data_IF_266591917568
#
_entry.id   IF_266591917568
#
_cell.length_a   1.000
_cell.length_b   1.000
_cell.length_c   1.000
_cell.angle_alpha   90.00
_cell.angle_beta   90.00
_cell.angle_gamma   90.00
#
_symmetry.space_group_name_H-M   'P 1'
#
loop_
_entity.id
_entity.type
_entity.pdbx_description
1 polymer ?
#
# COMPACT_ATOMS: atom_id res chain seq x y z
N UNK A 1 25.62 6.01 -9.92
CA UNK A 1 27.07 5.71 -9.55
C UNK A 1 27.20 5.90 -7.88
N UNK A 2 28.10 5.09 -7.36
CA UNK A 2 28.25 5.52 -6.04
C UNK A 2 28.83 6.00 -5.70
N UNK A 3 28.24 7.25 -4.65
CA UNK A 3 29.06 8.62 -4.32
C UNK A 3 28.86 9.79 -5.27
N UNK A 4 28.09 9.49 -5.80
CA UNK A 4 27.56 10.59 -7.52
C UNK A 4 26.90 11.71 -6.10
N UNK A 5 26.87 12.75 -6.37
CA UNK A 5 26.34 13.74 -5.73
C UNK A 5 25.70 15.17 -6.91
N UNK A 6 24.74 15.83 -6.42
CA UNK A 6 24.66 17.27 -7.20
C UNK A 6 25.57 18.01 -7.27
N UNK A 7 26.51 18.23 -8.29
CA UNK A 7 27.31 19.52 -8.08
C UNK A 7 26.59 21.08 -7.85
N UNK A 8 27.84 21.79 -6.48
CA UNK A 8 27.75 22.85 -6.06
C UNK A 8 27.92 23.57 -7.27
N UNK A 9 27.21 24.95 -7.33
CA UNK A 9 27.00 26.38 -8.40
C UNK A 9 29.10 26.41 -8.65
N UNK A 10 29.63 26.42 -7.79
CA UNK A 10 30.87 27.05 -8.43
C UNK A 10 31.93 25.72 -8.94
N UNK A 11 31.16 24.31 -8.84
CA UNK A 11 31.63 23.41 -9.91
C UNK A 11 31.05 23.72 -10.83
N UNK A 12 29.84 24.00 -11.23
CA UNK A 12 29.03 23.83 -12.10
C UNK A 12 29.50 25.23 -13.19
N UNK A 13 29.69 26.22 -12.35
CA UNK A 13 30.31 27.43 -13.28
C UNK A 13 31.71 27.09 -14.05
N UNK A 14 32.45 26.51 -13.23
CA UNK A 14 34.14 25.89 -13.39
C UNK A 14 33.91 24.87 -14.48
N UNK A 15 32.99 23.94 -14.63
CA UNK A 15 33.18 22.97 -15.68
C UNK A 15 32.12 23.77 -16.84
N UNK A 16 30.98 24.34 -16.98
CA UNK A 16 30.79 25.44 -17.78
C UNK A 16 30.83 26.44 -18.22
N UNK A 17 31.15 27.39 -17.85
CA UNK A 17 31.28 28.60 -17.47
C UNK A 17 29.94 29.61 -17.00
N UNK A 18 28.79 29.03 -16.73
CA UNK A 18 27.66 29.44 -16.79
C UNK A 18 26.52 29.09 -15.87
N UNK A 19 25.99 30.02 -15.20
CA UNK A 19 24.96 28.97 -13.80
C UNK A 19 23.75 28.42 -14.45
N UNK A 20 23.90 27.92 -13.24
CA UNK A 20 22.80 26.84 -13.57
C UNK A 20 21.62 27.38 -14.10
N UNK A 21 20.63 26.48 -15.22
CA UNK A 21 19.38 27.02 -15.93
C UNK A 21 20.40 27.61 -17.54
N UNK A 22 21.32 27.55 -17.75
CA UNK A 22 21.86 28.00 -19.02
C UNK A 22 22.50 26.78 -19.66
N UNK A 23 22.76 25.62 -18.74
CA UNK A 23 24.09 24.36 -19.01
C UNK A 23 23.28 23.65 -20.43
N UNK A 24 24.26 23.10 -21.04
CA UNK A 24 24.20 22.20 -21.78
C UNK A 24 25.07 21.46 -22.19
N UNK A 25 25.01 20.15 -23.75
CA UNK A 25 26.03 19.57 -23.85
C UNK A 25 27.07 20.04 -24.89
N UNK A 26 26.90 20.71 -25.81
CA UNK A 26 27.51 21.42 -26.64
C UNK A 26 28.33 21.96 -26.02
N UNK A 27 30.14 21.57 -26.11
CA UNK A 27 31.14 22.37 -26.01
C UNK A 27 31.57 21.90 -24.45
N UNK A 28 30.71 20.95 -23.50
CA UNK A 28 31.41 20.20 -22.57
C UNK A 28 31.53 19.26 -23.11
N UNK A 29 33.00 18.99 -21.87
CA UNK A 29 34.51 17.98 -22.44
C UNK A 29 34.32 16.58 -21.09
N UNK A 30 33.00 16.80 -20.56
CA UNK A 30 32.98 15.85 -19.24
C UNK A 30 32.02 14.48 -20.15
N UNK A 31 31.89 13.62 -19.16
CA UNK A 31 31.13 13.06 -19.93
C UNK A 31 29.30 12.95 -20.04
N UNK A 32 28.92 12.50 -21.20
CA UNK A 32 27.44 13.22 -21.28
C UNK A 32 26.89 11.71 -21.32
N UNK A 33 26.10 11.52 -20.21
CA UNK A 33 25.00 10.86 -20.19
C UNK A 33 23.62 11.05 -20.86
N UNK A 34 22.99 10.50 -21.77
CA UNK A 34 21.72 10.76 -22.35
C UNK A 34 20.55 9.63 -22.04
N UNK A 35 19.26 10.22 -21.78
CA UNK A 35 18.12 9.67 -21.76
C UNK A 35 17.82 8.87 -23.57
N UNK A 36 17.37 7.70 -23.53
CA UNK A 36 16.85 6.80 -24.10
C UNK A 36 15.79 7.90 -25.15
N UNK A 37 15.02 8.39 -24.67
CA UNK A 37 14.22 9.41 -25.45
C UNK A 37 14.73 10.55 -26.43
N UNK A 38 16.22 10.68 -25.76
CA UNK A 38 16.73 11.96 -26.33
C UNK A 38 17.82 11.12 -28.03
N UNK A 39 17.63 9.77 -27.92
CA UNK A 39 18.11 9.44 -29.22
C UNK A 39 18.30 10.28 -30.86
N UNK A 40 16.96 10.19 -30.85
CA UNK A 40 16.44 11.27 -32.05
C UNK A 40 16.06 12.62 -32.29
N UNK A 41 16.17 13.21 -32.69
CA UNK A 41 15.27 14.92 -33.08
C UNK A 41 16.32 16.03 -32.56
N UNK A 42 15.73 16.95 -32.98
CA UNK A 42 16.48 18.29 -31.99
C UNK A 42 15.77 19.10 -30.99
N UNK A 43 16.85 19.38 -30.44
CA UNK A 43 16.04 19.83 -28.98
C UNK A 43 16.70 21.24 -28.19
N UNK A 44 16.42 21.73 -27.63
CA UNK A 44 16.60 22.95 -27.32
C UNK A 44 17.66 22.50 -25.52
N UNK A 45 18.64 23.48 -26.06
CA UNK A 45 19.95 23.26 -24.76
C UNK A 45 20.33 24.46 -24.47
N UNK A 46 20.73 24.70 -22.86
CA UNK A 46 21.72 25.73 -22.42
C UNK A 46 22.59 26.07 -23.22
N UNK A 47 23.34 27.25 -23.86
CA UNK A 47 24.30 27.53 -24.63
C UNK A 47 25.71 27.65 -23.35
N UNK A 48 25.70 27.29 -22.14
CA UNK A 48 27.03 27.49 -21.15
C UNK A 48 27.26 29.03 -21.38
N UNK A 49 25.77 29.73 -21.85
CA UNK A 49 26.75 30.72 -21.24
C UNK A 49 25.05 31.66 -20.74
N UNK A 50 25.19 32.30 -19.20
CA UNK A 50 23.74 32.40 -18.42
C UNK A 50 23.31 33.17 -19.43
N UNK A 51 21.63 33.05 -19.35
CA UNK A 51 20.64 33.68 -20.24
C UNK A 51 20.11 33.24 -21.62
N UNK A 52 21.59 32.17 -21.63
CA UNK A 52 20.76 32.00 -23.38
C UNK A 52 21.20 30.24 -23.53
N UNK A 53 20.28 30.33 -24.71
CA UNK A 53 20.28 28.46 -25.06
C UNK A 53 20.10 28.91 -26.83
N UNK A 54 20.93 27.49 -27.14
CA UNK A 54 20.59 26.82 -28.58
C UNK A 54 19.45 26.28 -28.88
N UNK A 55 19.16 26.17 -30.09
CA UNK A 55 17.48 25.56 -30.85
C UNK A 55 18.32 24.37 -31.86
N UNK A 56 17.69 23.47 -31.73
CA UNK A 56 17.94 22.71 -32.57
C UNK A 56 19.37 21.93 -32.83
N UNK A 57 19.73 21.20 -31.09
CA UNK A 57 20.83 20.77 -30.84
C UNK A 57 20.31 19.13 -30.95
N UNK A 58 21.55 18.66 -31.55
CA UNK A 58 20.97 17.41 -32.43
C UNK A 58 22.25 16.46 -32.12
N UNK A 59 22.70 14.96 -30.94
CA UNK A 59 23.22 14.11 -30.73
C UNK A 59 23.73 14.05 -32.29
N UNK A 60 25.15 13.62 -31.78
CA UNK A 60 25.99 12.82 -33.02
C UNK A 60 26.62 14.06 -33.94
N UNK A 61 25.33 15.41 -34.22
CA UNK A 61 25.91 16.33 -34.79
C UNK A 61 27.12 17.40 -33.93
N UNK A 62 26.15 17.93 -32.76
CA UNK A 62 26.47 19.15 -32.24
C UNK A 62 27.42 18.71 -30.79
N UNK A 63 27.31 17.36 -30.46
CA UNK A 63 28.07 17.01 -29.12
C UNK A 63 27.49 15.13 -29.06
N UNK A 64 28.86 14.46 -28.57
CA UNK A 64 28.58 13.11 -27.94
C UNK A 64 28.49 12.83 -27.09
N UNK A 65 27.38 11.44 -26.29
CA UNK A 65 27.34 10.85 -25.21
C UNK A 65 26.71 9.73 -25.34
N UNK A 66 27.00 8.92 -24.58
CA UNK A 66 26.10 7.05 -24.06
C UNK A 66 25.09 7.35 -23.73
N UNK A 67 24.06 6.58 -24.12
CA UNK A 67 22.53 6.12 -23.96
C UNK A 67 22.43 5.43 -22.69
N UNK A 68 21.60 5.91 -22.04
CA UNK A 68 20.79 4.56 -20.63
C UNK A 68 19.68 5.40 -20.34
N UNK A 69 18.87 4.47 -19.97
CA UNK A 69 17.34 4.75 -19.10
C UNK A 69 17.52 5.51 -17.89
N UNK A 70 17.20 6.55 -17.75
CA UNK A 70 17.56 7.72 -16.62
C UNK A 70 16.03 8.37 -16.37
N UNK A 71 15.11 8.39 -17.00
CA UNK A 71 13.99 9.38 -16.82
C UNK A 71 12.43 8.24 -16.30
N UNK A 72 11.96 8.54 -15.27
CA UNK A 72 10.84 7.59 -14.40
C UNK A 72 9.64 7.55 -16.27
N UNK A 73 9.30 7.20 -15.89
CA UNK A 73 8.24 6.89 -16.95
C UNK A 73 6.76 7.77 -16.08
N UNK A 74 6.05 8.13 -17.16
CA UNK A 74 4.85 9.52 -16.96
C UNK A 74 3.92 8.87 -17.98
N UNK A 75 2.58 9.24 -17.37
CA UNK A 75 1.02 8.99 -17.80
C UNK A 75 1.20 9.18 -19.51
N UNK A 76 2.34 10.35 -19.79
CA UNK A 76 2.32 10.14 -21.43
C UNK A 76 3.17 8.91 -21.87
N UNK A 77 3.23 8.53 -21.25
CA UNK A 77 4.87 7.60 -22.38
C UNK A 77 3.66 5.98 -22.58
N UNK A 78 4.12 5.42 -23.24
CA UNK A 78 3.94 4.03 -23.45
C UNK A 78 4.55 2.72 -23.10
N UNK A 79 3.95 1.47 -23.14
CA UNK A 79 4.59 0.51 -22.74
C UNK A 79 6.00 0.18 -24.02
N UNK A 80 7.16 0.13 -23.59
CA UNK A 80 8.04 0.09 -24.43
C UNK A 80 8.19 -1.47 -25.18
N UNK A 81 7.07 -2.36 -24.42
CA UNK A 81 7.04 -3.65 -24.92
C UNK A 81 5.65 -4.13 -26.12
N UNK A 82 4.50 -3.28 -25.80
CA UNK A 82 3.28 -3.34 -26.39
C UNK A 82 2.98 -2.05 -27.21
N UNK A 83 3.56 -0.91 -26.69
CA UNK A 83 3.11 0.38 -27.35
C UNK A 83 1.70 0.83 -26.33
N UNK A 84 1.41 -0.02 -25.51
CA UNK A 84 0.34 0.00 -24.76
C UNK A 84 0.05 1.83 -23.94
N UNK A 85 -1.12 2.31 -23.19
CA UNK A 85 -0.76 3.44 -22.73
C UNK A 85 -0.13 2.97 -21.22
N UNK A 86 0.33 3.72 -20.55
CA UNK A 86 0.75 3.17 -18.99
C UNK A 86 -0.58 3.98 -18.05
N UNK A 87 -0.85 2.88 -17.16
CA UNK A 87 -1.43 3.60 -15.76
C UNK A 87 -0.51 3.52 -14.81
N UNK A 88 -0.86 4.73 -14.12
CA UNK A 88 -0.24 5.07 -12.30
C UNK A 88 -1.25 4.80 -11.65
N UNK A 89 -1.06 4.18 -10.05
CA UNK A 89 -1.50 4.20 -9.07
C UNK A 89 -0.67 4.11 -7.86
N UNK A 90 -1.37 4.50 -6.77
CA UNK A 90 -0.37 4.78 -5.69
C UNK A 90 -1.05 3.50 -4.87
N UNK A 91 0.10 2.52 -4.27
CA UNK A 91 -0.28 1.94 -3.56
C UNK A 91 0.64 1.81 -2.30
N UNK A 92 0.26 0.78 -1.79
CA UNK A 92 1.08 0.71 -0.09
C UNK A 92 1.89 -0.76 -0.10
N UNK A 93 3.21 -0.12 -0.16
CA UNK A 93 3.82 -1.74 0.02
C UNK A 93 4.01 -2.67 1.05
N UNK A 94 3.40 -3.52 0.93
CA UNK A 94 2.88 -4.54 2.29
C UNK A 94 4.31 -5.43 2.28
N UNK A 95 4.93 -5.50 1.25
CA UNK A 95 5.52 -6.81 0.78
C UNK A 95 6.92 -6.54 -0.13
N UNK A 96 8.02 -6.94 0.46
CA UNK A 96 9.38 -6.73 -0.74
C UNK A 96 10.28 -7.94 -1.02
N UNK A 97 10.39 -8.39 -2.21
CA UNK A 97 11.49 -9.33 -2.59
C UNK A 97 12.66 -8.43 -3.44
N UNK A 98 13.58 -9.55 -2.55
CA UNK A 98 14.82 -8.54 -2.76
C UNK A 98 15.80 -9.91 -3.47
N UNK A 99 16.44 -9.45 -4.77
CA UNK A 99 17.31 -10.54 -5.42
C UNK A 99 18.51 -9.60 -4.85
N UNK A 100 19.31 -10.39 -4.12
CA UNK A 100 20.64 -9.42 -3.12
C UNK A 100 21.53 -10.37 -4.29
N UNK A 101 21.86 -11.87 -5.10
CA UNK A 101 23.26 -12.44 -5.59
C UNK A 101 23.91 -12.35 -4.79
N UNK A 102 25.08 -12.10 -5.11
CA UNK A 102 26.00 -12.46 -4.23
C UNK A 102 26.85 -11.31 -3.60
N UNK A 103 25.90 -9.95 -3.48
CA UNK A 103 26.50 -8.84 -2.35
C UNK A 103 26.92 -9.29 -1.46
N UNK A 104 26.46 -9.96 -0.50
CA UNK A 104 26.38 -10.29 0.83
C UNK A 104 27.29 -11.90 0.99
N UNK A 105 26.95 -13.00 0.08
CA UNK A 105 28.58 -13.95 -0.08
C UNK A 105 29.56 -13.71 -0.33
N UNK A 106 30.02 -13.04 -1.57
CA UNK A 106 31.29 -13.05 -1.66
C UNK A 106 32.29 -12.05 -0.55
N UNK A 107 31.92 -10.83 0.21
CA UNK A 107 32.68 -10.12 0.96
C UNK A 107 32.73 -10.87 2.62
N UNK A 108 31.50 -12.15 2.45
CA UNK A 108 31.40 -12.61 3.61
C UNK A 108 31.88 -14.52 3.20
N UNK A 109 32.42 -14.85 2.21
CA UNK A 109 33.17 -15.72 1.78
C UNK A 109 32.25 -17.00 2.19
N UNK A 110 30.75 -16.78 1.57
CA UNK A 110 29.93 -17.32 2.02
C UNK A 110 29.65 -18.00 0.52
N UNK A 111 30.22 -19.77 0.59
CA UNK A 111 30.49 -20.40 -0.81
C UNK A 111 29.36 -22.11 -0.56
N UNK A 112 29.44 -22.73 -1.51
CA UNK A 112 28.97 -23.96 -1.91
C UNK A 112 29.79 -24.86 -3.08
N UNK A 113 29.85 -25.67 -2.91
CA UNK A 113 30.37 -26.76 -4.10
C UNK A 113 29.03 -27.03 -4.95
N UNK A 114 29.38 -26.85 -5.69
CA UNK A 114 28.21 -27.01 -7.03
C UNK A 114 28.13 -28.75 -7.43
N UNK A 115 27.20 -28.88 -8.55
CA UNK A 115 27.10 -30.49 -8.70
C UNK A 115 28.81 -30.48 -9.32
N UNK A 116 29.49 -30.09 -9.96
CA UNK A 116 31.07 -30.43 -10.43
C UNK A 116 31.49 -30.46 -8.93
N UNK A 117 31.47 -29.88 -8.04
CA UNK A 117 32.45 -30.05 -6.76
C UNK A 117 33.31 -28.47 -7.41
N UNK A 118 32.96 -27.76 -8.01
CA UNK A 118 33.43 -26.47 -7.92
C UNK A 118 32.67 -25.18 -6.71
N UNK A 119 33.74 -25.01 -6.22
CA UNK A 119 33.30 -23.51 -5.36
C UNK A 119 32.79 -22.52 -5.76
N UNK A 120 31.24 -22.08 -5.50
CA UNK A 120 30.51 -21.03 -5.99
C UNK A 120 30.13 -19.83 -4.84
N UNK A 121 30.30 -18.73 -4.86
CA UNK A 121 29.29 -18.09 -4.20
C UNK A 121 27.78 -18.30 -3.77
N UNK A 122 27.25 -18.17 -2.80
CA UNK A 122 25.93 -18.73 -2.41
C UNK A 122 25.11 -17.70 -2.82
N UNK A 123 24.48 -18.13 -3.91
CA UNK A 123 23.26 -16.69 -4.74
C UNK A 123 22.29 -16.64 -3.42
N UNK A 124 21.69 -15.46 -3.13
CA UNK A 124 21.03 -15.05 -2.13
C UNK A 124 19.87 -14.32 -2.51
N UNK A 125 18.55 -14.61 -1.73
CA UNK A 125 17.48 -13.78 -1.85
C UNK A 125 16.83 -13.39 -0.45
N UNK A 126 15.83 -12.41 -0.58
CA UNK A 126 15.30 -11.85 0.91
C UNK A 126 14.02 -11.81 0.27
N UNK A 127 13.05 -11.67 1.48
CA UNK A 127 11.57 -11.50 1.40
C UNK A 127 10.64 -10.99 2.77
N UNK A 128 10.39 -9.98 2.35
CA UNK A 128 10.17 -9.06 3.88
C UNK A 128 8.81 -9.03 3.13
N UNK A 129 7.71 -9.20 4.48
CA UNK A 129 6.52 -8.71 4.93
C UNK A 129 6.14 -7.76 6.55
N UNK A 130 5.82 -6.81 6.08
CA UNK A 130 5.13 -6.10 7.04
C UNK A 130 3.63 -5.87 7.74
N UNK A 131 3.44 -7.26 8.83
CA UNK A 131 2.64 -7.05 9.49
C UNK A 131 1.64 -6.05 9.62
N UNK A 132 1.87 -4.97 10.33
CA UNK A 132 1.82 -3.82 11.06
C UNK A 132 1.18 -2.69 9.81
N UNK A 133 2.03 -2.73 8.80
CA UNK A 133 1.43 -2.16 7.08
C UNK A 133 0.52 -2.64 6.66
N UNK A 134 0.51 -4.40 6.41
CA UNK A 134 -1.07 -4.80 6.23
C UNK A 134 -1.87 -4.55 7.02
N UNK A 135 -2.18 -4.84 8.39
CA UNK A 135 -3.12 -3.75 9.15
C UNK A 135 -3.47 -2.42 8.48
N UNK A 136 -2.01 -1.77 8.67
CA UNK A 136 -2.90 -0.06 8.52
C UNK A 136 -3.76 -0.09 6.88
N UNK A 137 -3.08 -0.47 5.83
CA UNK A 137 -3.46 -0.95 4.81
C UNK A 137 -4.56 -1.13 4.42
N UNK A 138 -5.31 -2.46 5.44
CA UNK A 138 -6.57 -3.18 5.51
C UNK A 138 -7.50 -2.14 5.84
N UNK A 139 -7.18 -0.99 6.79
CA UNK A 139 -7.74 -0.17 7.37
C UNK A 139 -7.89 0.88 6.49
N UNK A 140 -6.87 1.66 5.96
CA UNK A 140 -6.93 2.55 4.72
C UNK A 140 -8.05 1.85 3.77
N UNK A 141 -7.92 1.03 3.33
CA UNK A 141 -8.80 0.59 2.01
C UNK A 141 -10.07 0.35 2.16
N UNK A 142 -10.34 -0.60 4.16
CA UNK A 142 -11.68 -0.65 4.18
C UNK A 142 -12.34 0.53 5.52
N UNK A 143 -11.98 1.87 4.93
CA UNK A 143 -13.28 2.79 5.45
C UNK A 143 -13.89 3.53 4.68
N UNK A 144 -15.11 3.48 5.07
CA UNK A 144 -15.73 4.57 3.96
C UNK A 144 -17.02 5.02 5.20
N UNK A 145 -17.09 6.53 5.11
CA UNK A 145 -17.82 7.07 5.67
C UNK A 145 -17.66 7.36 7.05
N UNK A 146 -16.36 7.30 7.72
CA UNK A 146 -15.24 7.43 8.97
C UNK A 146 -16.23 5.99 9.66
N UNK A 147 -16.35 4.95 9.10
CA UNK A 147 -16.41 3.26 9.02
C UNK A 147 -15.36 2.78 8.68
N UNK A 148 -14.65 2.30 9.63
CA UNK A 148 -13.98 0.93 9.43
C UNK A 148 -14.75 -0.12 9.16
N UNK A 149 -14.54 -0.97 8.16
CA UNK A 149 -14.76 -2.40 7.75
C UNK A 149 -13.59 -3.50 7.54
N UNK A 150 -13.38 -3.78 8.53
CA UNK A 150 -12.29 -5.27 8.53
C UNK A 150 -12.77 -6.15 6.87
N UNK A 151 -11.73 -6.91 6.76
CA UNK A 151 -11.71 -7.98 6.06
C UNK A 151 -11.37 -8.85 7.01
N UNK A 152 -12.27 -9.91 7.01
CA UNK A 152 -12.65 -11.08 7.91
C UNK A 152 -11.64 -12.12 8.63
N UNK A 153 -10.53 -12.33 7.73
CA UNK A 153 -9.73 -12.91 8.19
C UNK A 153 -8.52 -11.70 8.75
N UNK A 154 -8.60 -10.65 8.98
CA UNK A 154 -7.83 -9.92 9.52
C UNK A 154 -8.88 -8.83 10.78
N UNK A 155 -10.11 -9.51 10.76
CA UNK A 155 -10.80 -8.63 12.02
C UNK A 155 -10.25 -9.04 13.33
N UNK A 156 -10.24 -8.34 14.57
CA UNK A 156 -9.18 -8.49 16.41
C UNK A 156 -11.04 -9.22 16.39
N UNK A 157 -12.51 -9.41 16.14
CA UNK A 157 -13.04 -10.05 16.28
C UNK A 157 -14.09 -9.93 15.44
N UNK A 158 -14.86 -11.45 15.26
CA UNK A 158 -15.40 -11.39 13.65
C UNK A 158 -16.90 -10.99 14.13
N UNK A 159 -17.08 -10.72 15.10
CA UNK A 159 -18.78 -10.23 15.53
C UNK A 159 -18.56 -9.54 16.55
N UNK A 160 -19.44 -8.22 16.48
CA UNK A 160 -20.00 -6.99 17.68
C UNK A 160 -20.97 -7.51 18.00
N UNK A 161 -21.05 -8.02 19.16
CA UNK A 161 -22.81 -8.01 19.73
C UNK A 161 -23.12 -6.93 20.46
N UNK A 162 -24.18 -5.88 20.58
CA UNK A 162 -24.34 -4.60 21.15
C UNK A 162 -25.21 -4.72 21.42
N UNK A 163 -25.43 -4.39 23.00
CA UNK A 163 -26.37 -4.44 24.31
C UNK A 163 -26.90 -2.92 24.24
N UNK A 164 -28.03 -2.89 23.49
CA UNK A 164 -28.44 -1.23 23.65
C UNK A 164 -28.82 -0.39 24.92
N UNK A 165 -28.92 -1.34 26.05
CA UNK A 165 -29.62 -0.76 27.59
C UNK A 165 -28.87 -1.56 28.66
N UNK A 166 -27.95 -0.98 29.13
CA UNK A 166 -27.19 -2.47 30.27
C UNK A 166 -28.27 -1.59 31.66
N UNK A 167 -28.75 -1.03 31.70
CA UNK A 167 -29.66 -0.62 32.61
C UNK A 167 -30.59 -1.83 32.46
N UNK A 168 -31.40 -2.54 31.83
CA UNK A 168 -32.09 -3.81 31.89
C UNK A 168 -31.75 -5.09 31.90
N UNK A 169 -31.59 -5.66 32.28
CA UNK A 169 -30.22 -6.91 33.19
C UNK A 169 -32.00 -8.09 31.92
N UNK A 170 -32.90 -7.81 31.41
CA UNK A 170 -33.29 -8.48 30.45
C UNK A 170 -32.27 -8.34 28.70
N UNK A 171 -32.01 -7.38 28.40
CA UNK A 171 -31.68 -7.22 26.84
C UNK A 171 -30.19 -7.64 27.18
N UNK A 172 -29.67 -7.05 28.47
CA UNK A 172 -27.63 -7.82 28.85
C UNK A 172 -28.08 -9.21 29.09
N UNK A 173 -28.70 -10.14 29.55
CA UNK A 173 -28.98 -11.44 29.48
C UNK A 173 -29.12 -12.12 28.20
N UNK A 174 -29.87 -11.38 26.87
CA UNK A 174 -30.00 -12.11 25.65
C UNK A 174 -28.81 -11.41 25.02
N UNK A 175 -28.43 -10.42 25.50
CA UNK A 175 -26.91 -10.17 24.51
C UNK A 175 -26.02 -11.03 24.92
N UNK A 176 -25.67 -11.82 26.58
CA UNK A 176 -24.73 -12.46 26.74
C UNK A 176 -25.27 -13.91 25.87
N UNK A 177 -25.88 -14.22 25.85
CA UNK A 177 -26.73 -15.70 25.57
C UNK A 177 -26.17 -15.55 24.29
N UNK A 178 -26.56 -14.52 23.30
CA UNK A 178 -26.22 -14.42 21.98
C UNK A 178 -24.74 -14.63 21.52
N UNK A 179 -23.88 -14.16 22.31
CA UNK A 179 -22.73 -13.81 22.34
C UNK A 179 -21.71 -15.41 22.48
N UNK A 180 -22.40 -16.15 23.84
CA UNK A 180 -22.16 -17.31 24.29
C UNK A 180 -22.28 -17.89 22.97
N UNK A 181 -23.11 -18.31 22.54
CA UNK A 181 -23.87 -19.08 21.28
C UNK A 181 -22.74 -18.88 20.49
N UNK A 182 -22.68 -18.03 19.27
CA UNK A 182 -21.65 -17.68 19.03
C UNK A 182 -20.04 -18.28 19.02
N UNK A 183 -19.58 -17.73 20.38
CA UNK A 183 -18.62 -17.83 20.73
C UNK A 183 -18.29 -19.64 20.51
N UNK A 184 -19.43 -20.15 21.60
CA UNK A 184 -19.37 -21.82 21.46
C UNK A 184 -19.45 -22.38 20.00
N UNK A 185 -20.22 -21.78 19.19
CA UNK A 185 -19.80 -21.75 17.60
C UNK A 185 -18.41 -21.70 16.77
N UNK A 186 -17.58 -21.36 17.81
CA UNK A 186 -16.11 -21.40 16.82
C UNK A 186 -15.87 -19.91 16.91
N UNK A 187 -16.63 -18.76 17.02
CA UNK A 187 -16.70 -16.91 16.45
C UNK A 187 -15.78 -16.37 17.64
N UNK A 188 -15.00 -15.66 17.25
CA UNK A 188 -14.99 -14.37 17.55
C UNK A 188 -15.54 -13.28 17.47
N UNK A 189 -16.10 -13.03 19.14
CA UNK A 189 -17.21 -12.29 19.27
C UNK A 189 -16.85 -11.36 20.66
N UNK A 190 -17.05 -9.80 20.39
CA UNK A 190 -16.83 -8.72 21.21
C UNK A 190 -18.32 -8.48 21.63
N UNK A 191 -18.92 -8.23 23.01
CA UNK A 191 -19.81 -7.87 23.19
C UNK A 191 -19.79 -6.84 24.53
N UNK A 192 -20.45 -5.13 23.76
CA UNK A 192 -20.82 -4.68 24.10
C UNK A 192 -21.84 -4.12 25.54
N UNK A 193 -21.42 -5.04 26.39
CA UNK A 193 -22.64 -4.23 27.88
C UNK A 193 -21.90 -2.82 28.79
N UNK A 194 -21.48 -2.29 27.55
CA UNK A 194 -21.20 -0.58 28.35
C UNK A 194 -22.69 -0.33 29.01
N UNK A 195 -22.40 0.92 30.01
CA UNK A 195 -23.36 1.33 30.01
C UNK A 195 -23.16 2.93 29.39
N UNK A 196 -23.41 2.66 28.30
CA UNK A 196 -23.11 3.78 27.26
C UNK A 196 -24.54 4.19 26.37
N UNK A 197 -24.43 5.52 25.90
CA UNK A 197 -25.69 5.83 24.91
C UNK A 197 -26.04 5.03 24.06
N UNK A 198 -26.65 4.61 23.28
CA UNK A 198 -26.80 4.05 21.67
C UNK A 198 -25.93 4.57 20.97
N UNK A 199 -26.26 5.53 20.57
CA UNK A 199 -25.15 6.38 19.22
C UNK A 199 -24.06 6.64 19.71
N UNK A 200 -23.68 6.48 21.29
CA UNK A 200 -21.98 6.00 21.47
C UNK A 200 -21.69 4.41 21.08
N UNK A 201 -22.55 3.93 21.81
CA UNK A 201 -21.99 2.33 21.05
C UNK A 201 -21.83 1.98 19.30
N UNK A 202 -22.63 2.65 18.92
CA UNK A 202 -22.72 2.97 17.52
C UNK A 202 -21.61 3.42 16.37
N UNK A 203 -21.24 4.54 17.23
CA UNK A 203 -20.19 5.24 17.00
C UNK A 203 -18.66 4.31 17.23
N UNK A 204 -18.91 3.96 17.87
CA UNK A 204 -17.79 3.06 18.71
C UNK A 204 -17.72 2.00 17.56
N UNK A 205 -18.85 1.08 17.56
CA UNK A 205 -18.81 0.08 16.59
C UNK A 205 -18.43 -0.02 15.21
N UNK A 206 -18.70 1.39 14.57
CA UNK A 206 -18.26 1.86 13.17
C UNK A 206 -16.76 1.99 13.31
N UNK A 207 -16.42 2.25 14.17
CA UNK A 207 -14.77 2.74 14.56
C UNK A 207 -14.11 1.30 14.49
N UNK A 208 -14.66 0.31 15.72
CA UNK A 208 -13.85 -0.92 15.79
C UNK A 208 -14.18 -1.83 14.42
N UNK A 209 -15.57 -1.79 13.73
CA UNK A 209 -15.60 -1.99 12.30
C UNK A 209 -15.48 -3.97 12.14
N UNK A 210 -16.26 -4.20 13.30
CA UNK A 210 -16.37 -5.59 13.17
C UNK A 210 -17.24 -6.17 11.56
N UNK A 211 -16.57 -7.31 10.96
CA UNK A 211 -17.50 -7.43 9.99
C UNK A 211 -19.29 -7.80 9.96
N UNK A 212 -19.39 -8.30 11.30
CA UNK A 212 -20.65 -8.24 11.81
C UNK A 212 -21.18 -7.47 13.26
N UNK A 213 -22.27 -6.62 13.23
CA UNK A 213 -22.48 -6.60 14.10
C UNK A 213 -24.26 -7.22 13.90
N UNK A 214 -24.80 -7.63 15.63
CA UNK A 214 -25.51 -7.70 16.05
C UNK A 214 -25.94 -7.07 16.88
N UNK A 215 -27.15 -6.55 17.04
CA UNK A 215 -27.69 -5.42 18.01
C UNK A 215 -29.14 -6.28 18.93
N UNK A 216 -28.55 -6.00 20.20
CA UNK A 216 -29.81 -6.48 21.39
C UNK A 216 -30.80 -5.37 22.15
N UNK A 217 -31.75 -4.95 21.70
CA UNK A 217 -32.92 -3.98 22.21
C UNK A 217 -34.25 -4.41 22.86
N UNK A 218 -34.78 -3.15 22.90
CA UNK A 218 -36.21 -3.46 23.54
C UNK A 218 -36.95 -4.23 22.82
N UNK A 219 -37.15 -4.04 21.27
CA UNK A 219 -38.11 -4.72 20.00
C UNK A 219 -37.42 -6.42 20.19
N UNK A 220 -35.86 -6.74 20.54
CA UNK A 220 -35.79 -8.11 20.51
C UNK A 220 -36.24 -8.45 22.26
N UNK A 221 -36.73 -8.17 22.97
CA UNK A 221 -37.53 -8.62 24.28
C UNK A 221 -38.61 -8.87 24.05
N UNK A 222 -39.32 -8.28 22.40
CA UNK A 222 -40.63 -8.34 22.00
C UNK A 222 -41.02 -9.21 21.09
N UNK A 223 -40.22 -9.60 20.28
CA UNK A 223 -39.87 -10.43 18.97
C UNK A 223 -39.25 -11.76 19.50
N UNK A 224 -38.65 -11.54 20.10
CA UNK A 224 -37.04 -12.98 20.35
C UNK A 224 -36.13 -12.61 18.92
N UNK A 225 -36.45 -11.67 18.31
CA UNK A 225 -35.40 -11.20 17.07
C UNK A 225 -34.51 -10.36 17.50
N UNK A 226 -32.82 -10.38 16.55
CA UNK A 226 -31.74 -9.38 16.48
C UNK A 226 -31.27 -8.63 15.33
N UNK A 227 -31.18 -7.68 15.27
CA UNK A 227 -31.02 -7.08 14.05
C UNK A 227 -29.66 -7.21 13.86
N UNK A 228 -29.15 -7.90 12.52
CA UNK A 228 -27.99 -8.43 12.23
C UNK A 228 -27.31 -7.73 10.85
N UNK A 229 -26.14 -7.05 10.93
CA UNK A 229 -25.63 -6.37 9.93
C UNK A 229 -24.16 -6.83 9.29
N UNK A 230 -24.05 -7.11 7.99
CA UNK A 230 -22.68 -7.83 7.15
C UNK A 230 -22.23 -6.29 6.71
N UNK A 231 -21.16 -5.97 6.98
CA UNK A 231 -20.67 -4.64 6.52
C UNK A 231 -19.92 -4.59 5.22
N UNK A 232 -19.18 -5.51 4.69
CA UNK A 232 -18.82 -5.49 3.61
C UNK A 232 -19.58 -6.04 2.60
N UNK A 233 -21.08 -5.86 2.45
CA UNK A 233 -22.22 -6.66 1.97
C UNK A 233 -23.13 -5.55 2.07
N UNK A 234 -22.88 -4.55 2.98
CA UNK A 234 -24.25 -3.74 3.53
C UNK A 234 -25.45 -4.25 3.44
N UNK A 235 -25.77 -5.51 3.79
CA UNK A 235 -26.74 -6.30 4.09
C UNK A 235 -27.08 -5.87 5.76
N UNK A 236 -28.31 -5.98 5.92
CA UNK A 236 -28.84 -6.17 7.15
C UNK A 236 -30.55 -6.98 6.78
N UNK A 237 -30.55 -7.60 8.08
CA UNK A 237 -31.52 -8.27 8.40
C UNK A 237 -32.31 -8.44 9.81
N UNK A 238 -33.21 -8.79 10.49
CA UNK A 238 -33.66 -8.89 11.33
C UNK A 238 -34.00 -10.73 11.37
N UNK A 239 -33.23 -10.77 12.09
CA UNK A 239 -33.40 -12.60 12.33
C UNK A 239 -33.62 -13.16 13.78
N UNK A 240 -34.29 -14.00 14.27
CA UNK A 240 -34.67 -14.64 15.21
C UNK A 240 -33.05 -15.24 16.02
N UNK A 241 -33.26 -14.66 17.54
CA UNK A 241 -31.56 -14.12 18.15
C UNK A 241 -30.61 -16.07 18.06
N UNK A 242 -31.46 -16.99 18.08
CA UNK A 242 -31.16 -18.27 18.18
C UNK A 242 -30.64 -18.65 16.56
N UNK A 243 -31.12 -17.76 15.33
CA UNK A 243 -30.62 -18.43 14.28
C UNK A 243 -29.58 -17.73 14.05
N UNK A 244 -29.28 -16.25 14.68
CA UNK A 244 -28.06 -15.02 14.04
C UNK A 244 -26.84 -15.97 13.98
N UNK A 245 -26.09 -17.08 14.64
CA UNK A 245 -25.38 -17.82 14.00
C UNK A 245 -25.18 -18.66 12.58
N UNK A 246 -26.29 -18.67 12.24
CA UNK A 246 -26.90 -19.96 11.24
C UNK A 246 -26.63 -18.56 9.88
N UNK A 247 -27.10 -17.09 10.50
CA UNK A 247 -27.21 -16.06 9.36
C UNK A 247 -25.79 -15.25 9.20
N UNK A 248 -24.92 -15.54 9.84
CA UNK A 248 -23.52 -15.15 9.99
C UNK A 248 -22.71 -16.07 9.52
N UNK A 249 -22.71 -17.43 9.71
CA UNK A 249 -21.79 -19.10 8.66
C UNK A 249 -22.14 -18.68 7.09
N UNK A 250 -23.45 -18.10 6.99
CA UNK A 250 -23.90 -18.66 5.45
C UNK A 250 -23.49 -17.18 4.52
N UNK A 251 -22.68 -16.19 5.59
CA UNK A 251 -22.03 -15.34 4.32
C UNK A 251 -20.60 -15.07 4.82
#
# INVERSE_FOLDING_TARGET
VPGARLANEEEIRTAFGADPGSLGPVGFSGEIVLDESLREGQFVAGANRTGFHLRGVEHGRDFTGRFADLREATETDSCPKCGGALRFQTAIEVGHVFKLGTFYSVPLGATVLDESGEERPIVMGSYGIGPGRIVAAAVEQGTEDDAITWPRALAPYEIEVVSLDAGSNEIVTVGEQVAAALADAGRSVLLDDRDQRPGEKFADADLFGAPFRIVVGKKTLEDGSVDVRHRPSGTEERVASLDAGKWVVAR
#
